data_IF_301168385443
#
_entry.id   IF_301168385443
#
_cell.length_a   1.000
_cell.length_b   1.000
_cell.length_c   1.000
_cell.angle_alpha   90.00
_cell.angle_beta   90.00
_cell.angle_gamma   90.00
#
_symmetry.space_group_name_H-M   'P 1'
#
loop_
_entity.id
_entity.type
_entity.pdbx_description
1 polymer ?
#
# COMPACT_ATOMS: atom_id res chain seq x y z
N UNK A 1 5.71 -4.75 -16.83
CA UNK A 1 4.56 -4.95 -15.62
C UNK A 1 4.79 -5.63 -14.45
N UNK A 2 6.17 -6.43 -13.76
CA UNK A 2 6.85 -6.76 -13.29
C UNK A 2 6.91 -6.04 -11.80
N UNK A 3 7.61 -4.63 -12.03
CA UNK A 3 7.79 -3.45 -11.29
C UNK A 3 6.96 -3.31 -10.53
N UNK A 4 5.60 -3.21 -10.94
CA UNK A 4 4.53 -2.73 -10.30
C UNK A 4 4.01 -3.48 -8.74
N UNK A 5 3.43 -4.82 -8.89
CA UNK A 5 3.36 -6.11 -8.54
C UNK A 5 4.71 -5.81 -7.18
N UNK A 6 5.54 -5.66 -7.16
CA UNK A 6 6.97 -5.80 -6.33
C UNK A 6 6.08 -4.29 -5.31
N UNK A 7 6.06 -2.76 -5.67
CA UNK A 7 5.68 -1.77 -4.84
C UNK A 7 4.65 -2.03 -4.17
N UNK A 8 3.26 -2.85 -4.66
CA UNK A 8 1.96 -3.10 -4.12
C UNK A 8 2.45 -4.02 -3.07
N UNK A 9 3.15 -5.35 -3.02
CA UNK A 9 3.10 -6.36 -1.91
C UNK A 9 4.14 -5.43 -1.08
N UNK A 10 5.41 -4.45 -1.56
CA UNK A 10 6.14 -3.76 -0.62
C UNK A 10 4.58 -2.66 0.19
N UNK A 11 4.17 -1.91 -0.24
CA UNK A 11 3.40 -0.76 0.11
C UNK A 11 2.59 -1.40 1.16
N UNK A 12 1.64 -2.66 0.89
CA UNK A 12 0.95 -3.92 1.61
C UNK A 12 1.49 -3.78 3.22
N UNK A 13 2.84 -4.39 2.61
CA UNK A 13 3.37 -5.00 3.86
C UNK A 13 3.83 -4.30 5.31
N UNK A 14 4.18 -2.96 4.57
CA UNK A 14 4.86 -1.71 5.36
C UNK A 14 3.32 -1.39 6.00
N UNK A 15 2.44 -1.14 5.31
CA UNK A 15 1.29 -0.74 5.97
C UNK A 15 0.71 -1.86 7.67
N UNK A 16 0.89 -3.07 7.21
CA UNK A 16 0.46 -4.07 7.93
C UNK A 16 1.39 -3.95 9.32
N UNK A 17 2.70 -3.67 9.01
CA UNK A 17 3.96 -3.18 9.33
C UNK A 17 3.78 -2.17 10.61
N UNK A 18 3.28 -1.87 9.81
CA UNK A 18 3.08 0.10 10.78
C UNK A 18 1.95 0.05 11.87
N UNK A 19 1.28 -0.69 11.10
CA UNK A 19 -0.22 -1.00 12.39
C UNK A 19 0.30 -1.85 13.59
N UNK A 20 1.24 -3.29 13.07
CA UNK A 20 1.15 -3.75 14.31
C UNK A 20 2.79 -3.75 15.34
N UNK A 21 3.67 -3.33 14.69
CA UNK A 21 5.03 -2.86 15.71
C UNK A 21 4.87 -2.26 16.47
N UNK A 22 5.00 -2.90 17.70
CA UNK A 22 4.50 -2.09 19.12
C UNK A 22 3.41 -2.57 19.62
N UNK A 23 2.32 -3.38 18.60
CA UNK A 23 1.31 -3.66 19.46
C UNK A 23 1.38 -4.97 20.56
N UNK A 24 0.51 -4.83 21.66
CA UNK A 24 0.70 -5.86 22.66
C UNK A 24 -0.09 -6.76 22.20
N UNK A 25 -1.32 -6.75 21.36
CA UNK A 25 -1.74 -7.45 21.13
C UNK A 25 -1.26 -8.89 19.67
N UNK A 26 -0.44 -8.50 19.54
CA UNK A 26 0.50 -9.21 18.03
C UNK A 26 1.53 -9.74 18.59
N UNK A 27 1.82 -11.44 18.35
CA UNK A 27 3.30 -12.14 18.57
C UNK A 27 3.99 -10.91 18.08
N UNK A 28 5.03 -11.21 18.81
CA UNK A 28 6.66 -10.84 18.35
C UNK A 28 6.97 -11.77 17.42
N UNK A 29 7.13 -12.87 17.14
CA UNK A 29 7.31 -13.60 16.35
C UNK A 29 6.62 -13.24 15.16
N UNK A 30 5.52 -12.78 14.88
CA UNK A 30 4.68 -12.34 13.50
C UNK A 30 5.20 -10.94 13.40
N UNK A 31 5.38 -10.22 14.68
CA UNK A 31 6.00 -8.97 14.07
C UNK A 31 7.42 -9.20 13.26
N UNK A 32 8.21 -10.06 13.71
CA UNK A 32 9.40 -10.58 13.35
C UNK A 32 9.49 -11.01 12.00
N UNK A 33 8.68 -12.10 11.81
CA UNK A 33 7.93 -12.84 10.30
C UNK A 33 7.91 -11.16 9.22
N UNK A 34 7.06 -10.60 9.24
CA UNK A 34 6.61 -9.39 8.93
C UNK A 34 8.02 -8.63 8.57
N UNK A 35 8.86 -8.19 9.20
CA UNK A 35 9.70 -7.53 9.01
C UNK A 35 10.96 -8.05 7.91
N UNK A 36 10.99 -9.63 8.41
CA UNK A 36 11.69 -10.42 7.64
C UNK A 36 11.30 -10.46 5.94
N UNK A 37 9.73 -10.57 5.65
CA UNK A 37 9.66 -10.58 4.78
C UNK A 37 9.87 -9.27 3.99
N UNK A 38 9.68 -7.86 4.24
CA UNK A 38 9.87 -6.74 3.68
C UNK A 38 11.61 -6.86 3.63
N UNK A 39 12.46 -7.24 4.38
CA UNK A 39 13.59 -7.30 4.07
C UNK A 39 14.22 -8.05 2.72
N UNK A 40 13.33 -9.19 2.73
CA UNK A 40 13.57 -10.03 1.42
C UNK A 40 13.10 -9.32 0.43
N UNK A 41 12.11 -8.64 0.53
CA UNK A 41 11.42 -8.18 -0.65
C UNK A 41 12.39 -6.69 -0.79
N UNK A 42 13.19 -6.10 -0.16
CA UNK A 42 14.04 -4.80 -0.65
C UNK A 42 14.99 -5.29 -0.90
N UNK A 43 15.64 -6.41 -0.61
CA UNK A 43 16.85 -7.27 -0.89
C UNK A 43 16.89 -7.54 -2.18
N UNK A 44 15.78 -8.58 -2.23
CA UNK A 44 15.51 -9.09 -3.40
C UNK A 44 15.54 -7.87 -5.13
N UNK A 45 14.99 -7.00 -4.61
CA UNK A 45 15.20 -6.01 -5.87
C UNK A 45 16.19 -5.07 -5.72
N UNK A 46 17.21 -5.13 -4.96
CA UNK A 46 18.58 -4.62 -4.89
C UNK A 46 18.72 -2.94 -4.26
N UNK A 47 17.20 -3.13 -3.08
CA UNK A 47 17.24 -1.88 -2.43
C UNK A 47 17.78 -1.89 -1.66
N UNK A 48 19.18 -1.45 -1.12
CA UNK A 48 20.19 -1.46 0.07
C UNK A 48 19.14 -1.33 1.49
N UNK A 49 20.18 -1.97 2.84
CA UNK A 49 19.29 -2.07 3.81
C UNK A 49 18.78 -0.33 4.24
N UNK A 50 18.18 0.05 3.99
CA UNK A 50 17.39 1.36 4.37
C UNK A 50 16.84 0.79 5.97
N UNK A 51 17.63 0.81 6.64
CA UNK A 51 17.14 0.47 8.44
C UNK A 51 17.42 1.45 9.35
N UNK A 52 15.76 1.35 9.58
CA UNK A 52 15.81 2.60 10.82
C UNK A 52 14.70 1.66 11.75
N UNK A 53 14.53 1.76 13.14
CA UNK A 53 14.27 1.65 14.27
C UNK A 53 12.78 2.12 14.74
N UNK A 54 12.42 3.29 13.67
CA UNK A 54 11.47 4.11 13.69
C UNK A 54 10.92 3.60 12.24
N UNK A 55 9.51 3.21 12.29
CA UNK A 55 8.41 2.30 11.09
C UNK A 55 8.11 3.40 10.05
N UNK A 56 7.85 4.60 10.68
CA UNK A 56 7.58 6.11 9.91
C UNK A 56 8.49 6.16 8.84
N UNK A 57 9.77 7.09 9.79
CA UNK A 57 10.85 6.76 9.27
C UNK A 57 11.78 5.87 8.37
N UNK A 58 11.37 4.44 7.97
CA UNK A 58 11.40 3.33 7.15
C UNK A 58 10.68 3.61 5.92
N UNK A 59 9.05 4.12 6.12
CA UNK A 59 8.59 4.18 4.98
C UNK A 59 8.56 5.46 4.17
N UNK A 60 8.86 6.63 4.88
CA UNK A 60 9.77 7.36 4.33
C UNK A 60 10.89 7.44 3.83
N UNK A 61 11.78 6.88 4.05
CA UNK A 61 13.49 6.51 3.50
C UNK A 61 12.87 5.94 2.09
N UNK A 62 11.71 4.90 1.82
CA UNK A 62 11.40 4.06 0.74
C UNK A 62 10.97 4.91 0.08
N UNK A 63 9.98 5.37 0.29
CA UNK A 63 9.32 6.13 -0.46
C UNK A 63 10.40 7.50 -1.41
N UNK A 64 10.94 8.09 -0.16
CA UNK A 64 12.35 9.07 -0.70
C UNK A 64 13.30 8.39 -1.30
N UNK A 65 13.68 6.75 -1.40
CA UNK A 65 14.35 6.40 -2.23
C UNK A 65 13.83 6.28 -3.24
N UNK A 66 12.59 5.98 -3.39
CA UNK A 66 12.35 5.52 -4.95
C UNK A 66 11.99 6.89 -6.00
N UNK A 67 11.50 8.02 -5.39
CA UNK A 67 11.26 9.12 -5.62
C UNK A 67 13.00 10.00 -6.24
N UNK A 68 14.06 9.41 -5.17
CA UNK A 68 15.62 9.90 -5.43
C UNK A 68 15.83 9.07 -7.38
N UNK A 69 15.67 8.58 -7.35
CA UNK A 69 15.74 7.59 -8.62
C UNK A 69 14.81 7.53 -9.72
N UNK A 70 13.48 8.60 -9.68
CA UNK A 70 12.95 8.84 -10.37
C UNK A 70 12.14 7.84 -10.75
N UNK A 71 12.04 6.76 -9.83
CA UNK A 71 10.91 5.25 -10.00
C UNK A 71 10.06 5.88 -9.72
N UNK A 72 8.82 6.77 -9.79
CA UNK A 72 7.38 7.07 -9.51
C UNK A 72 6.79 6.02 -9.79
N UNK A 73 6.49 5.30 -10.67
CA UNK A 73 5.62 4.00 -11.23
C UNK A 73 5.60 2.77 -9.67
N UNK A 74 6.94 2.77 -9.29
CA UNK A 74 7.26 2.02 -7.84
C UNK A 74 6.60 2.62 -6.49
N UNK A 75 6.80 3.83 -6.59
CA UNK A 75 6.64 4.83 -5.51
C UNK A 75 4.98 4.75 -5.56
N UNK A 76 4.30 4.82 -6.39
CA UNK A 76 3.19 5.44 -6.67
C UNK A 76 2.44 3.88 -6.25
N UNK A 77 2.87 2.75 -6.84
CA UNK A 77 2.28 1.23 -6.70
C UNK A 77 2.22 1.01 -4.69
N UNK A 78 3.71 1.48 -4.40
CA UNK A 78 4.07 1.46 -2.39
C UNK A 78 2.48 2.35 -1.94
N UNK A 79 2.33 3.37 -2.77
CA UNK A 79 1.62 4.16 -2.13
C UNK A 79 0.08 3.79 -2.25
N UNK A 80 -0.36 3.10 -3.03
CA UNK A 80 -1.82 2.01 -3.28
C UNK A 80 -1.52 1.41 -2.59
N UNK A 81 -0.87 0.08 -2.14
CA UNK A 81 -0.29 -0.68 -1.39
C UNK A 81 -0.70 -0.16 -0.11
N UNK A 82 -0.10 0.78 0.70
CA UNK A 82 -0.65 1.12 1.56
C UNK A 82 -2.24 1.77 1.24
N UNK A 83 -2.05 2.35 1.03
CA UNK A 83 -3.87 2.48 0.81
C UNK A 83 -4.77 1.52 0.71
N UNK A 84 -5.14 0.45 0.14
CA UNK A 84 -5.44 -0.96 0.03
C UNK A 84 -5.66 -1.51 1.39
N UNK A 85 -4.48 -1.81 1.86
CA UNK A 85 -4.74 -2.37 3.07
C UNK A 85 -5.13 -1.46 3.98
N UNK A 86 -4.72 -0.45 4.49
CA UNK A 86 -5.31 0.64 5.04
C UNK A 86 -7.32 0.36 5.49
N UNK A 87 -7.64 0.91 3.92
CA UNK A 87 -8.39 0.62 3.45
C UNK A 87 -9.93 -0.75 3.96
N UNK A 88 -8.87 -2.05 3.90
CA UNK A 88 -9.57 -3.20 4.10
C UNK A 88 -9.81 -3.51 5.37
N UNK A 89 -8.76 -2.49 6.25
CA UNK A 89 -9.53 -2.21 7.79
C UNK A 89 -10.90 -1.45 8.31
N UNK A 90 -11.01 -0.42 7.13
CA UNK A 90 -12.21 0.15 7.40
C UNK A 90 -13.83 -0.61 8.28
N UNK A 91 -14.35 -0.34 8.86
CA UNK A 91 -15.33 -1.40 9.52
C UNK A 91 -15.00 -2.43 10.75
N UNK A 92 -13.40 -2.48 10.78
CA UNK A 92 -13.26 -3.51 11.50
C UNK A 92 -13.08 -3.15 13.13
N UNK A 93 -13.40 -1.86 13.53
CA UNK A 93 -13.91 -1.41 14.59
C UNK A 93 -15.38 -1.30 14.78
N UNK A 94 -15.83 -1.30 16.20
CA UNK A 94 -16.97 -1.01 16.30
C UNK A 94 -17.40 0.44 16.90
N UNK A 95 -16.27 1.24 16.69
CA UNK A 95 -16.17 2.88 16.99
C UNK A 95 -16.66 3.23 16.19
N UNK A 96 -17.34 4.14 15.48
CA UNK A 96 -17.48 4.78 14.31
C UNK A 96 -16.13 5.99 13.62
N UNK A 97 -15.56 6.48 14.53
CA UNK A 97 -14.75 7.23 15.10
C UNK A 97 -13.33 6.80 14.45
N UNK A 98 -13.15 5.89 14.79
CA UNK A 98 -11.39 4.80 14.73
C UNK A 98 -11.94 4.71 13.12
N UNK A 99 -12.76 4.09 12.43
CA UNK A 99 -13.52 4.14 11.09
C UNK A 99 -13.37 5.03 10.06
N UNK A 100 -13.61 6.60 10.65
CA UNK A 100 -13.73 7.45 10.02
C UNK A 100 -11.94 8.06 10.51
N UNK A 101 -11.08 8.13 10.99
CA UNK A 101 -9.96 8.36 11.06
C UNK A 101 -9.09 7.03 10.11
N UNK A 102 -9.52 6.00 10.05
CA UNK A 102 -9.08 4.60 9.39
C UNK A 102 -9.55 5.17 7.80
N UNK A 103 -10.32 5.55 7.49
CA UNK A 103 -10.80 6.13 6.04
C UNK A 103 -10.08 7.37 5.72
N UNK A 104 -9.80 8.25 6.44
CA UNK A 104 -9.02 10.03 6.19
C UNK A 104 -7.58 9.21 5.98
N UNK A 105 -6.86 7.99 7.10
CA UNK A 105 -5.28 7.76 6.69
C UNK A 105 -5.07 6.56 6.05
N UNK A 106 -6.42 5.88 5.06
CA UNK A 106 -6.36 5.49 3.85
C UNK A 106 -6.07 6.20 2.45
N UNK A 107 -6.95 6.80 2.52
CA UNK A 107 -7.42 7.76 1.29
C UNK A 107 -6.11 9.00 1.48
N UNK A 108 -5.41 9.00 2.43
CA UNK A 108 -4.38 10.27 2.79
C UNK A 108 -3.05 9.65 1.71
N UNK A 109 -2.90 8.29 1.66
CA UNK A 109 -1.81 7.76 0.78
C UNK A 109 -1.75 8.14 -0.63
N UNK A 110 -3.23 7.88 -1.05
CA UNK A 110 -3.19 8.83 -2.67
C UNK A 110 -3.01 9.80 -3.02
N UNK A 111 -3.07 10.85 -1.85
CA UNK A 111 -2.76 12.49 -1.96
C UNK A 111 -1.26 12.25 -2.86
N UNK A 112 -0.27 11.91 -2.51
CA UNK A 112 0.84 11.95 -2.97
C UNK A 112 0.94 10.67 -4.03
N UNK A 113 0.15 10.09 -4.72
CA UNK A 113 -0.16 9.48 -6.00
C UNK A 113 0.26 10.75 -6.98
N UNK A 114 1.22 10.21 -8.49
CA UNK A 114 0.68 11.42 -9.60
C UNK A 114 -0.40 10.82 -10.36
N UNK A 115 -1.11 11.87 -10.40
CA UNK A 115 -2.00 12.35 -11.35
C UNK A 115 -2.46 11.30 -12.63
N UNK A 116 -1.38 11.07 -13.37
CA UNK A 116 -1.34 10.21 -14.41
C UNK A 116 -1.07 8.79 -13.84
N UNK A 117 -0.66 8.07 -12.72
CA UNK A 117 -0.92 6.94 -12.65
C UNK A 117 -2.66 6.96 -11.88
N UNK A 118 -3.46 8.05 -11.15
CA UNK A 118 -5.10 7.92 -10.64
C UNK A 118 -5.11 9.01 -10.94
N UNK A 119 -6.17 9.32 -11.72
CA UNK A 119 -6.89 10.65 -12.34
C UNK A 119 -7.91 11.17 -11.28
N UNK A 120 -8.91 10.08 -11.38
CA UNK A 120 -10.15 10.36 -9.81
C UNK A 120 -9.71 9.55 -8.73
N UNK A 121 -9.02 9.87 -7.37
CA UNK A 121 -8.13 9.69 -6.61
C UNK A 121 -9.76 9.05 -5.89
N UNK A 122 -10.61 10.05 -5.42
CA UNK A 122 -12.06 9.83 -4.69
C UNK A 122 -12.99 8.52 -5.69
N UNK A 123 -12.73 8.52 -6.57
CA UNK A 123 -13.75 7.21 -7.24
C UNK A 123 -12.85 5.87 -7.26
N UNK A 124 -11.72 5.71 -7.55
CA UNK A 124 -10.27 4.93 -7.31
C UNK A 124 -10.52 4.48 -5.64
N UNK A 125 -11.14 5.13 -4.51
CA UNK A 125 -10.83 4.94 -3.30
C UNK A 125 -12.14 4.54 -2.80
N UNK A 126 -13.35 5.10 -3.46
CA UNK A 126 -14.25 4.16 -3.56
C UNK A 126 -14.61 3.11 -4.29
N UNK A 127 -13.98 2.79 -5.39
CA UNK A 127 -14.29 1.35 -6.21
C UNK A 127 -13.22 0.26 -5.37
N UNK A 128 -12.08 0.81 -4.65
CA UNK A 128 -11.17 0.05 -3.76
C UNK A 128 -12.04 -0.45 -2.19
N UNK A 129 -12.45 0.31 -1.81
CA UNK A 129 -13.87 0.46 -0.45
C UNK A 129 -14.83 -0.73 -0.83
N UNK A 130 -15.12 -0.63 -2.15
CA UNK A 130 -16.27 -1.78 -2.58
C UNK A 130 -15.82 -2.87 -2.55
N UNK A 131 -14.86 -2.75 -3.45
CA UNK A 131 -14.11 -4.40 -3.76
C UNK A 131 -13.37 -4.65 -2.31
N UNK A 132 -12.99 -3.95 -1.80
CA UNK A 132 -12.43 -4.82 -0.20
C UNK A 132 -11.73 -5.87 -0.42
N UNK A 133 -10.43 -5.69 -1.16
CA UNK A 133 -9.31 -6.71 -0.86
C UNK A 133 -8.81 -7.14 0.06
N UNK A 134 -8.88 -8.20 0.27
CA UNK A 134 -8.41 -8.93 1.71
C UNK A 134 -6.97 -9.64 1.87
N UNK A 135 -6.46 -9.53 0.54
CA UNK A 135 -4.87 -9.68 0.59
C UNK A 135 -4.20 -9.29 -0.97
N UNK A 136 -2.87 -9.50 -0.93
CA UNK A 136 -2.46 -8.71 -2.35
C UNK A 136 -2.80 -9.60 -3.56
N UNK A 137 -3.21 -10.64 -3.89
CA UNK A 137 -3.73 -11.20 -4.74
C UNK A 137 -4.96 -10.35 -5.24
N UNK A 138 -5.83 -10.23 -4.12
CA UNK A 138 -7.21 -9.44 -4.44
C UNK A 138 -6.99 -8.10 -4.79
N UNK A 139 -6.09 -7.56 -4.14
CA UNK A 139 -5.56 -6.11 -4.70
C UNK A 139 -5.35 -6.15 -6.17
N UNK A 140 -4.42 -6.82 -6.40
CA UNK A 140 -3.61 -7.13 -8.34
C UNK A 140 -4.53 -7.49 -9.20
N UNK A 141 -5.94 -8.57 -8.58
CA UNK A 141 -6.94 -8.98 -9.66
C UNK A 141 -7.49 -7.47 -9.83
N UNK A 142 -7.88 -6.83 -8.81
CA UNK A 142 -8.98 -5.97 -8.73
C UNK A 142 -8.09 -4.29 -9.09
N UNK A 143 -7.29 -4.20 -9.38
CA UNK A 143 -5.96 -3.20 -10.43
C UNK A 143 -5.83 -4.06 -11.89
N UNK A 144 -6.15 -5.25 -12.14
CA UNK A 144 -6.24 -5.65 -13.58
C UNK A 144 -7.18 -5.35 -14.19
N UNK A 145 -8.38 -5.44 -13.06
CA UNK A 145 -10.23 -5.46 -13.50
C UNK A 145 -10.10 -3.40 -13.88
N UNK A 146 -9.86 -2.53 -13.14
CA UNK A 146 -9.93 -1.76 -13.53
C UNK A 146 -9.08 -1.29 -15.08
N UNK A 147 -7.79 -1.77 -15.09
CA UNK A 147 -7.32 -1.83 -16.40
C UNK A 147 -7.90 -2.00 -17.83
N UNK A 148 -8.85 -3.58 -17.70
CA UNK A 148 -8.84 -4.20 -18.37
C UNK A 148 -10.36 -2.98 -18.67
N UNK A 149 -11.44 -2.35 -17.72
CA UNK A 149 -12.83 -1.44 -17.85
C UNK A 149 -11.87 -0.35 -18.65
N UNK A 150 -10.78 0.60 -18.52
CA UNK A 150 -10.48 1.44 -19.22
C UNK A 150 -10.44 1.50 -20.40
N UNK A 151 -9.38 0.50 -20.47
CA UNK A 151 -8.61 0.14 -22.43
C UNK A 151 -10.23 -0.33 -22.81
N UNK A 152 -11.20 -0.82 -22.50
CA UNK A 152 -12.51 -1.32 -23.14
C UNK A 152 -13.09 0.41 -23.80
N UNK A 153 -13.22 1.37 -22.37
CA UNK A 153 -13.64 2.39 -22.76
C UNK A 153 -13.10 2.83 -23.76
N UNK A 154 -11.89 3.37 -23.67
CA UNK A 154 -11.31 3.84 -24.88
C UNK A 154 -11.26 3.64 -26.33
N UNK A 155 -11.71 2.39 -26.63
CA UNK A 155 -11.76 1.82 -27.84
C UNK A 155 -13.40 2.09 -28.50
N UNK A 156 -14.18 3.16 -27.93
CA UNK A 156 -15.74 3.20 -28.05
C UNK A 156 -15.65 4.91 -27.86
#
# INVERSE_FOLDING_TARGET
MEQNGFGLTLGWHLARYDLTNGSPHVDAAIIDEMRNTMYMLLNSNNIGNLYDNDQRVLIQNILNHFAARNEMPTRNAILIGICAFRASLIGASTRPEDNLEMTDLAFSALMDVDAATIGDREHFFDQLRQANPGNIVELTDFLASLALIARRAALH
#
